data_IF_168334023252
#
_entry.id   IF_168334023252
#
_cell.length_a   1.000
_cell.length_b   1.000
_cell.length_c   1.000
_cell.angle_alpha   90.00
_cell.angle_beta   90.00
_cell.angle_gamma   90.00
#
_symmetry.space_group_name_H-M   'P 1'
#
loop_
_entity.id
_entity.type
_entity.pdbx_description
1 polymer ?
#
# COMPACT_ATOMS: atom_id res chain seq x y z
N UNK A 1 -13.77 -7.65 17.81
CA UNK A 1 -13.57 -8.20 16.55
C UNK A 1 -12.48 -8.50 15.78
N UNK A 2 -12.19 -9.78 15.63
CA UNK A 2 -10.33 -9.83 14.61
C UNK A 2 -10.88 -9.99 13.37
N UNK A 3 -10.33 -8.59 12.74
CA UNK A 3 -9.93 -8.24 11.29
C UNK A 3 -9.29 -9.29 10.83
N UNK A 4 -10.08 -9.82 9.89
CA UNK A 4 -8.82 -10.70 8.86
C UNK A 4 -7.33 -9.98 8.64
N UNK A 5 -6.85 -9.71 9.05
CA UNK A 5 -5.37 -9.19 8.76
C UNK A 5 -4.36 -10.27 7.85
N UNK A 6 -4.05 -10.17 6.83
CA UNK A 6 -2.65 -10.83 6.67
C UNK A 6 -1.99 -10.17 5.89
N UNK A 7 -0.41 -10.42 6.53
CA UNK A 7 0.71 -9.78 6.12
C UNK A 7 1.94 -10.62 5.78
N UNK A 8 2.66 -10.39 4.82
CA UNK A 8 3.83 -11.36 4.40
C UNK A 8 5.15 -11.45 5.29
N UNK A 9 5.82 -11.96 5.39
CA UNK A 9 6.68 -12.18 6.48
C UNK A 9 8.02 -11.45 6.17
N UNK A 10 7.82 -10.77 4.57
CA UNK A 10 8.79 -9.39 3.59
C UNK A 10 8.60 -8.09 4.64
N UNK A 11 9.12 -7.44 5.16
CA UNK A 11 9.21 -6.39 5.93
C UNK A 11 9.53 -5.27 5.05
N UNK A 12 8.45 -3.95 4.69
CA UNK A 12 9.16 -3.08 4.03
C UNK A 12 10.62 -1.94 4.69
N UNK A 13 11.70 -1.90 4.37
CA UNK A 13 12.94 -1.01 4.36
C UNK A 13 12.51 0.51 4.54
N UNK A 14 13.09 1.13 5.30
CA UNK A 14 12.96 2.41 5.48
C UNK A 14 13.93 3.32 4.47
N UNK A 15 13.14 3.87 3.57
CA UNK A 15 13.88 4.64 2.89
C UNK A 15 13.52 5.56 1.65
N UNK A 16 14.13 6.37 1.07
CA UNK A 16 13.45 7.78 0.35
C UNK A 16 12.73 6.53 -0.75
N UNK A 17 11.36 6.83 -1.10
CA UNK A 17 10.84 6.74 -1.98
C UNK A 17 9.12 7.25 -1.99
N UNK A 18 7.89 6.50 -2.98
CA UNK A 18 7.01 7.42 -2.76
C UNK A 18 5.75 6.00 -2.21
N UNK A 19 4.76 6.42 -1.02
CA UNK A 19 3.64 6.27 -1.06
C UNK A 19 2.51 6.30 -1.88
N UNK A 20 2.25 5.80 -2.80
CA UNK A 20 1.23 5.69 -3.64
C UNK A 20 -0.21 5.14 -2.50
N UNK A 21 -1.23 6.14 -2.91
CA UNK A 21 -2.67 5.84 -1.81
C UNK A 21 -3.47 6.09 -2.94
N UNK A 22 -4.14 4.54 -3.48
CA UNK A 22 -5.08 4.58 -4.50
C UNK A 22 -6.48 4.68 -3.43
N UNK A 23 -7.57 5.42 -3.85
CA UNK A 23 -9.21 5.29 -2.93
C UNK A 23 -10.05 5.49 -3.85
N UNK A 24 -11.01 4.78 -3.81
CA UNK A 24 -12.23 4.90 -4.53
C UNK A 24 -12.89 6.36 -3.88
N UNK A 25 -13.78 6.58 -5.16
CA UNK A 25 -14.04 7.47 -4.71
C UNK A 25 -15.29 7.98 -4.15
N UNK A 26 -16.01 6.91 -3.72
CA UNK A 26 -17.30 6.51 -3.25
C UNK A 26 -17.20 7.04 -1.29
N UNK A 27 -17.79 8.42 -0.89
CA UNK A 27 -17.74 8.89 0.19
C UNK A 27 -16.99 8.44 1.55
N UNK A 28 -17.23 6.77 1.91
CA UNK A 28 -16.92 6.73 3.27
C UNK A 28 -15.77 5.49 3.32
N UNK A 29 -14.46 6.23 2.33
CA UNK A 29 -13.24 5.96 2.84
C UNK A 29 -12.01 7.02 2.43
N UNK A 30 -13.16 8.16 2.35
CA UNK A 30 -12.48 9.57 2.62
C UNK A 30 -12.58 9.57 4.28
N UNK A 31 -13.09 9.46 4.67
CA UNK A 31 -13.12 9.29 6.61
C UNK A 31 -11.83 8.06 6.66
N UNK A 32 -11.69 6.98 6.33
CA UNK A 32 -10.67 6.59 6.46
C UNK A 32 -9.58 7.28 6.17
N UNK A 33 -9.26 7.76 5.16
CA UNK A 33 -7.85 8.59 4.84
C UNK A 33 -7.58 10.34 5.76
N UNK A 34 -8.02 10.73 6.71
CA UNK A 34 -7.78 11.53 6.83
C UNK A 34 -6.85 12.04 6.75
N UNK A 35 -5.92 13.47 6.79
CA UNK A 35 -4.81 13.83 7.20
C UNK A 35 -3.89 13.37 8.29
N UNK A 36 -4.78 13.03 9.03
CA UNK A 36 -3.93 11.97 9.88
C UNK A 36 -3.50 10.50 10.12
N UNK A 37 -4.49 10.31 8.74
CA UNK A 37 -4.24 8.48 8.72
C UNK A 37 -2.82 7.78 8.83
N UNK A 38 -2.81 6.63 9.59
CA UNK A 38 -1.64 5.92 9.62
C UNK A 38 -1.12 5.31 8.59
N UNK A 39 -2.15 5.16 7.32
CA UNK A 39 -1.69 5.24 5.86
C UNK A 39 -0.45 5.73 5.30
N UNK A 40 -0.82 7.11 5.68
CA UNK A 40 0.07 8.66 5.47
C UNK A 40 0.77 8.54 6.19
N UNK A 41 0.44 8.83 7.86
CA UNK A 41 1.82 8.89 8.28
C UNK A 41 2.92 7.92 8.67
N UNK A 42 2.51 6.78 8.33
CA UNK A 42 3.13 5.75 8.95
C UNK A 42 4.47 5.63 7.95
N UNK A 43 4.10 5.66 6.43
CA UNK A 43 5.12 5.64 5.63
C UNK A 43 6.37 7.04 5.50
N UNK A 44 5.22 8.19 5.91
CA UNK A 44 6.38 9.53 6.16
C UNK A 44 7.14 9.60 6.63
N UNK A 45 6.63 8.51 8.05
CA UNK A 45 7.78 8.53 9.10
C UNK A 45 9.36 7.58 8.71
N UNK A 46 8.97 7.19 7.74
CA UNK A 46 9.67 5.98 7.20
C UNK A 46 10.46 6.21 5.77
N UNK A 47 10.28 7.88 5.36
CA UNK A 47 10.84 8.66 4.46
C UNK A 47 10.24 8.70 3.31
N UNK A 48 8.82 8.04 2.56
CA UNK A 48 7.94 7.76 2.16
C UNK A 48 7.45 9.17 1.67
N UNK A 49 6.88 9.71 0.34
CA UNK A 49 6.13 10.76 0.18
C UNK A 49 4.94 10.14 -0.12
N UNK A 50 3.97 10.63 0.18
CA UNK A 50 2.37 10.38 0.02
C UNK A 50 1.92 11.05 -1.44
N UNK A 51 1.07 10.28 -2.09
CA UNK A 51 0.29 10.49 -3.31
C UNK A 51 -0.25 9.94 -3.46
N UNK A 52 -2.08 10.20 -3.36
CA UNK A 52 -3.37 10.39 -3.22
C UNK A 52 -4.22 10.41 -4.22
N UNK A 53 -3.81 9.11 -5.05
CA UNK A 53 -4.96 8.94 -6.11
C UNK A 53 -6.38 8.82 -6.02
N UNK A 54 -7.75 9.64 -6.50
CA UNK A 54 -8.53 9.46 -6.22
C UNK A 54 -9.31 9.32 -7.73
N UNK A 55 -10.48 9.02 -7.85
CA UNK A 55 -10.74 8.32 -9.12
C UNK A 55 -11.41 9.22 -10.22
N UNK A 56 -11.88 10.61 -9.46
CA UNK A 56 -11.98 11.83 -10.23
C UNK A 56 -10.71 13.13 -10.45
N UNK A 57 -9.47 12.26 -10.55
CA UNK A 57 -8.18 13.02 -10.20
C UNK A 57 -7.58 12.67 -10.90
N UNK A 58 -6.53 13.00 -11.48
CA UNK A 58 -5.15 12.81 -12.27
C UNK A 58 -5.02 11.55 -12.48
N UNK A 59 -5.13 10.79 -13.59
CA UNK A 59 -4.99 9.62 -14.01
C UNK A 59 -3.74 9.06 -13.62
N UNK A 60 -3.18 7.98 -13.17
CA UNK A 60 -1.55 7.55 -13.24
C UNK A 60 -0.85 6.77 -13.89
N UNK A 61 -2.09 6.83 -14.95
CA UNK A 61 -1.76 5.80 -16.27
C UNK A 61 -1.11 6.50 -17.44
N UNK A 62 -0.32 6.05 -18.09
CA UNK A 62 0.37 6.54 -19.11
C UNK A 62 -0.25 6.35 -20.76
N UNK A 63 -1.16 5.26 -20.10
CA UNK A 63 -1.92 4.57 -21.26
C UNK A 63 -1.37 3.85 -22.65
N UNK A 64 0.59 2.98 -21.90
CA UNK A 64 0.83 2.15 -22.43
C UNK A 64 0.77 0.78 -22.09
N UNK A 65 0.62 -0.09 -22.74
CA UNK A 65 0.11 -1.54 -21.82
C UNK A 65 0.78 -2.36 -21.26
N UNK A 66 2.36 -2.26 -21.73
CA UNK A 66 3.51 -2.90 -20.86
C UNK A 66 4.04 -2.06 -19.78
N UNK A 67 3.68 -0.66 -19.90
CA UNK A 67 4.07 0.41 -18.46
C UNK A 67 3.05 1.50 -18.21
N UNK A 68 2.10 0.49 -17.39
CA UNK A 68 0.88 1.67 -17.16
C UNK A 68 0.98 2.97 -16.31
N UNK A 69 2.36 2.14 -15.47
CA UNK A 69 2.06 3.75 -14.24
C UNK A 69 3.03 4.62 -15.11
N UNK A 70 2.76 6.22 -15.20
CA UNK A 70 3.58 7.19 -15.86
C UNK A 70 4.75 7.64 -14.84
N UNK A 71 5.60 6.60 -14.92
CA UNK A 71 6.64 6.84 -13.64
C UNK A 71 7.86 8.21 -13.24
N UNK A 72 7.62 9.06 -14.89
CA UNK A 72 7.89 10.15 -14.99
C UNK A 72 7.29 10.93 -13.98
N UNK A 73 5.89 11.01 -13.71
CA UNK A 73 4.82 11.51 -12.97
C UNK A 73 5.27 10.91 -11.53
N UNK A 74 5.05 10.05 -11.12
CA UNK A 74 5.50 9.67 -9.93
C UNK A 74 7.06 9.81 -9.02
N UNK A 75 7.60 9.96 -9.82
CA UNK A 75 9.36 10.35 -9.50
C UNK A 75 10.12 9.56 -9.55
N UNK A 76 11.52 9.36 -9.09
CA UNK A 76 12.50 8.67 -8.52
C UNK A 76 11.97 7.46 -7.19
N UNK A 77 12.94 6.54 -6.91
CA UNK A 77 12.53 5.98 -5.26
C UNK A 77 11.96 4.45 -5.35
N UNK A 78 11.80 4.17 -4.42
CA UNK A 78 10.44 2.73 -4.11
C UNK A 78 9.35 2.86 -4.30
N UNK A 79 8.50 2.05 -4.70
CA UNK A 79 7.19 3.00 -4.77
C UNK A 79 6.20 1.61 -3.56
N UNK A 80 6.38 2.28 -2.39
CA UNK A 80 4.64 1.63 -1.35
C UNK A 80 3.70 2.33 -2.38
N UNK A 81 2.53 0.72 -2.38
CA UNK A 81 1.96 0.78 -3.04
C UNK A 81 -0.01 0.57 -2.12
N UNK A 82 -0.44 1.27 -1.74
CA UNK A 82 -1.65 1.11 -0.46
C UNK A 82 -2.99 1.19 -1.64
N UNK A 83 -4.15 0.36 -1.92
CA UNK A 83 -5.53 0.26 -2.41
C UNK A 83 -6.41 0.08 -1.24
N UNK A 84 -7.11 1.27 -1.11
CA UNK A 84 -8.04 1.44 -0.65
C UNK A 84 -9.38 1.35 -1.46
N UNK A 85 -9.19 -0.49 -1.89
CA UNK A 85 -10.99 -0.43 -2.90
C UNK A 85 -11.75 -1.36 -2.52
N UNK A 86 -13.17 -0.94 -2.71
CA UNK A 86 -14.05 -2.06 -2.03
C UNK A 86 -14.19 -2.91 -3.19
N UNK A 87 -14.58 -4.28 -2.58
CA UNK A 87 -14.89 -5.71 -3.03
C UNK A 87 -16.00 -5.19 -3.57
N UNK A 88 -16.35 -4.68 -5.24
CA UNK A 88 -17.95 -4.82 -5.34
C UNK A 88 -17.89 -5.36 -6.28
N UNK A 89 -18.53 -6.76 -6.41
CA UNK A 89 -18.53 -7.71 -7.76
C UNK A 89 -19.33 -7.22 -8.90
N UNK A 90 -20.06 -5.79 -8.35
CA UNK A 90 -20.55 -5.35 -9.77
C UNK A 90 -20.06 -4.31 -10.20
N UNK A 91 -18.95 -4.06 -10.03
CA UNK A 91 -18.19 -2.91 -10.28
C UNK A 91 -16.75 -3.84 -10.98
N UNK A 92 -16.86 -4.66 -11.45
CA UNK A 92 -15.85 -5.84 -12.47
C UNK A 92 -15.38 -4.69 -13.52
N UNK A 93 -16.52 -3.81 -14.51
CA UNK A 93 -16.26 -2.49 -15.31
C UNK A 93 -15.22 -1.70 -14.82
N UNK A 94 -15.48 -0.69 -13.82
CA UNK A 94 -14.83 0.27 -13.30
C UNK A 94 -13.41 0.18 -12.66
N UNK A 95 -13.18 -1.04 -11.88
CA UNK A 95 -12.27 -1.80 -10.82
C UNK A 95 -11.50 -2.51 -11.75
N UNK A 96 -12.18 -3.03 -12.72
CA UNK A 96 -10.92 -4.00 -13.57
C UNK A 96 -10.21 -2.76 -15.00
N UNK A 97 -10.51 -1.84 -14.66
CA UNK A 97 -9.83 -0.99 -15.88
C UNK A 97 -8.70 -0.11 -15.14
N UNK A 98 -8.20 -0.63 -13.82
CA UNK A 98 -6.96 0.04 -13.90
C UNK A 98 -5.97 -1.14 -13.56
N UNK A 99 -4.84 -1.15 -14.44
CA UNK A 99 -3.69 -2.24 -14.56
C UNK A 99 -3.16 -2.57 -13.31
N UNK A 100 -3.75 -2.92 -12.21
CA UNK A 100 -2.80 -2.77 -10.83
C UNK A 100 -1.86 -3.97 -11.15
N UNK A 101 -2.13 -4.59 -11.73
CA UNK A 101 -1.62 -6.43 -11.77
C UNK A 101 -0.41 -6.08 -12.71
N UNK A 102 -0.44 -5.46 -14.05
CA UNK A 102 0.64 -5.17 -14.81
C UNK A 102 1.07 -3.88 -14.42
N UNK A 103 1.25 -2.88 -13.28
CA UNK A 103 1.33 -1.78 -12.49
C UNK A 103 2.71 -2.31 -11.57
N UNK A 104 2.25 -3.45 -11.11
CA UNK A 104 3.31 -4.50 -10.04
C UNK A 104 4.20 -4.68 -10.73
N UNK A 105 3.63 -5.30 -11.81
CA UNK A 105 4.84 -6.09 -12.29
C UNK A 105 5.94 -5.59 -13.33
N UNK A 106 5.58 -3.91 -13.72
CA UNK A 106 6.38 -2.93 -13.74
C UNK A 106 7.21 -2.43 -12.58
N UNK A 107 6.63 -2.49 -11.62
CA UNK A 107 7.57 -2.24 -10.39
C UNK A 107 8.59 -3.09 -9.83
N UNK A 108 7.82 -4.07 -10.16
CA UNK A 108 8.52 -5.39 -10.31
C UNK A 108 9.85 -5.77 -10.45
N UNK A 109 9.79 -5.45 -12.18
CA UNK A 109 10.64 -5.15 -13.18
C UNK A 109 11.55 -4.25 -13.21
N UNK A 110 11.41 -3.29 -12.70
CA UNK A 110 12.26 -1.41 -12.17
C UNK A 110 12.92 -1.85 -10.89
N UNK A 111 12.72 -3.03 -9.92
CA UNK A 111 12.98 -3.35 -8.80
C UNK A 111 12.75 -2.20 -7.91
N UNK A 112 11.64 -1.59 -8.65
CA UNK A 112 11.20 -0.28 -7.45
C UNK A 112 9.87 -0.49 -6.62
N UNK A 113 9.47 -1.81 -6.72
CA UNK A 113 8.29 -2.10 -5.77
C UNK A 113 9.12 -2.10 -3.90
N UNK A 114 8.54 -1.57 -3.37
CA UNK A 114 8.49 -1.46 -1.48
C UNK A 114 7.85 -2.23 -1.32
N UNK A 115 6.64 -2.49 -1.62
CA UNK A 115 5.36 -3.56 -0.52
C UNK A 115 3.95 -2.79 -1.25
N UNK A 116 3.27 -3.70 -1.10
CA UNK A 116 1.70 -4.13 -1.58
C UNK A 116 1.05 -3.94 -0.25
N UNK A 117 -0.33 -2.92 -0.19
CA UNK A 117 -0.80 -3.80 1.09
C UNK A 117 -2.49 -3.20 0.13
N UNK A 118 -3.32 -4.05 0.39
CA UNK A 118 -4.75 -3.90 0.03
C UNK A 118 -5.83 -4.24 0.72
N UNK A 119 -7.02 -2.89 1.02
CA UNK A 119 -7.59 -2.86 2.02
C UNK A 119 -8.86 -2.91 1.60
N UNK A 120 -9.67 -3.62 1.84
CA UNK A 120 -11.11 -3.82 1.71
C UNK A 120 -11.60 -5.05 0.86
N UNK A 121 -10.96 -5.37 -0.47
CA UNK A 121 -10.84 -5.78 -1.35
C UNK A 121 -10.91 -7.57 -1.53
N UNK A 122 -10.82 -8.72 -0.45
CA UNK A 122 -10.56 -9.68 -0.88
C UNK A 122 -10.13 -10.39 -2.38
N UNK A 123 -11.03 -10.35 -3.36
CA UNK A 123 -11.00 -10.57 -4.81
C UNK A 123 -9.78 -9.82 -5.32
N UNK A 124 -8.89 -8.90 -4.80
CA UNK A 124 -8.53 -7.97 -5.65
C UNK A 124 -6.80 -8.64 -4.52
N UNK A 125 -6.85 -8.63 -3.44
CA UNK A 125 -5.35 -9.19 -3.24
C UNK A 125 -5.83 -10.60 -3.16
N UNK A 126 -6.79 -11.68 -3.59
CA UNK A 126 -6.54 -12.78 -4.40
C UNK A 126 -5.51 -12.69 -5.79
N UNK A 127 -5.97 -11.89 -6.77
CA UNK A 127 -5.65 -12.05 -7.97
C UNK A 127 -4.39 -11.10 -8.08
N UNK A 128 -3.76 -10.11 -6.89
CA UNK A 128 -2.51 -9.92 -6.44
C UNK A 128 -1.21 -10.56 -6.11
N UNK A 129 -1.97 -11.15 -4.67
CA UNK A 129 -0.83 -11.64 -3.92
C UNK A 129 -0.01 -13.06 -5.03
N UNK A 130 -0.73 -13.93 -5.60
CA UNK A 130 0.43 -14.42 -6.66
C UNK A 130 1.53 -13.97 -7.74
N UNK A 131 1.44 -12.66 -7.65
CA UNK A 131 2.16 -12.33 -8.76
C UNK A 131 3.06 -11.21 -8.05
N UNK A 132 3.31 -11.15 -6.28
CA UNK A 132 3.97 -10.85 -5.73
C UNK A 132 4.96 -11.70 -5.30
N UNK A 133 6.43 -11.56 -5.59
CA UNK A 133 7.49 -12.16 -5.05
C UNK A 133 7.90 -12.57 -3.44
N UNK A 134 7.91 -13.79 -2.89
CA UNK A 134 8.18 -14.20 -1.17
C UNK A 134 9.15 -12.82 -0.87
N UNK A 135 9.65 -12.70 -1.90
CA UNK A 135 10.63 -11.27 -0.83
C UNK A 135 10.00 -9.90 -1.05
N UNK A 136 8.63 -9.98 -1.30
CA UNK A 136 7.99 -8.26 -1.85
C UNK A 136 7.36 -8.28 -0.32
N UNK A 137 7.06 -7.19 0.57
CA UNK A 137 6.32 -6.64 1.72
C UNK A 137 4.90 -6.63 1.11
N UNK A 138 3.91 -7.59 1.64
CA UNK A 138 2.41 -7.67 0.98
C UNK A 138 1.64 -7.82 2.24
N UNK A 139 0.61 -6.95 2.16
CA UNK A 139 -0.66 -7.46 3.27
C UNK A 139 -1.97 -6.91 2.64
N UNK A 140 -2.84 -7.45 3.55
CA UNK A 140 -4.26 -7.26 3.91
C UNK A 140 -5.12 -7.40 4.66
N UNK A 141 -6.20 -6.43 4.08
CA UNK A 141 -6.82 -6.13 5.25
C UNK A 141 -8.67 -6.26 4.78
N UNK A 142 -9.39 -6.53 5.60
CA UNK A 142 -10.90 -6.25 4.99
C UNK A 142 -11.26 -5.59 5.84
N UNK A 143 -10.90 -4.70 6.77
CA UNK A 143 -11.02 -3.00 7.39
C UNK A 143 -10.04 -2.02 6.50
N UNK A 144 -11.30 -0.85 6.50
CA UNK A 144 -10.51 0.13 6.32
C UNK A 144 -9.79 1.31 6.64
N UNK A 145 -10.75 0.79 7.90
CA UNK A 145 -10.94 2.26 9.05
C UNK A 145 -9.40 1.82 9.81
N UNK A 146 -8.55 3.61 10.16
CA UNK A 146 -7.52 3.76 10.41
C UNK A 146 -6.98 2.56 11.57
N UNK A 147 -7.59 2.22 12.23
CA UNK A 147 -7.09 1.14 13.60
C UNK A 147 -6.49 -0.09 12.75
N UNK A 148 -7.18 -0.56 11.90
CA UNK A 148 -6.78 -1.63 10.68
C UNK A 148 -5.76 -1.27 9.94
N UNK A 149 -5.73 -0.30 9.60
CA UNK A 149 -4.55 0.55 8.31
C UNK A 149 -3.37 0.63 9.60
N UNK A 150 -3.49 1.28 10.94
CA UNK A 150 -2.35 0.83 11.67
C UNK A 150 -1.59 -0.69 12.10
N UNK A 151 -2.57 -1.45 12.35
CA UNK A 151 -2.37 -2.85 12.59
C UNK A 151 -1.49 -3.47 11.70
N UNK A 152 -1.75 -3.38 10.06
CA UNK A 152 -1.20 -3.49 8.67
C UNK A 152 0.13 -2.84 9.06
N UNK A 153 -0.27 -1.82 8.94
CA UNK A 153 1.63 -0.78 8.88
C UNK A 153 2.79 -1.55 10.11
N UNK A 154 1.68 -1.36 11.03
CA UNK A 154 2.86 -1.77 12.48
C UNK A 154 3.49 -3.07 11.89
N UNK A 155 2.71 -4.22 11.17
CA UNK A 155 3.49 -5.34 11.06
C UNK A 155 4.18 -5.20 9.94
N UNK A 156 3.65 -4.33 8.78
CA UNK A 156 4.58 -4.36 7.57
C UNK A 156 6.09 -4.09 7.27
N UNK A 157 6.34 -2.56 8.48
CA UNK A 157 7.38 -2.56 8.56
C UNK A 157 8.04 -3.16 9.80
N UNK A 158 9.48 -2.69 10.08
CA UNK A 158 10.08 -3.22 11.17
C UNK A 158 9.95 -2.64 12.25
N UNK A 159 8.61 -2.83 13.00
CA UNK A 159 8.79 -1.86 14.59
C UNK A 159 10.28 -1.75 14.38
N UNK A 160 10.96 -0.02 15.00
CA UNK A 160 11.77 0.07 15.92
C UNK A 160 11.89 -0.62 16.77
N UNK A 161 12.64 -1.79 16.59
CA UNK A 161 12.82 -2.20 17.57
C UNK A 161 13.70 -1.13 18.57
N UNK A 162 13.53 -1.08 20.18
CA UNK A 162 14.23 0.16 20.55
C UNK A 162 15.73 -0.58 20.79
N UNK A 163 16.30 -0.42 19.95
CA UNK A 163 18.16 -1.13 20.25
C UNK A 163 18.36 -0.54 21.71
N UNK A 164 18.60 -2.02 21.79
CA UNK A 164 18.71 -2.04 23.74
C UNK A 164 20.06 -1.45 23.88
N UNK A 165 19.00 -0.72 25.29
CA UNK A 165 19.45 0.11 26.07
C UNK A 165 18.75 -0.62 27.46
N UNK A 166 18.48 -1.50 27.48
CA UNK A 166 18.26 -2.59 28.95
C UNK A 166 19.51 -1.54 29.70
N UNK A 167 19.62 -0.28 30.21
CA UNK A 167 20.95 0.18 31.31
C UNK A 167 20.82 -0.96 32.43
N UNK A 168 22.29 -1.36 32.54
CA UNK A 168 21.84 -2.53 33.97
C UNK A 168 21.16 -1.55 34.95
N UNK A 169 19.98 -1.66 35.27
CA UNK A 169 20.02 -1.48 36.89
C UNK A 169 20.56 -1.79 38.13
N UNK A 170 21.67 -1.64 38.37
CA UNK A 170 22.47 -2.08 39.28
C UNK A 170 21.51 -1.24 40.63
N UNK A 171 21.17 -1.75 41.81
CA UNK A 171 21.05 -1.12 43.43
C UNK A 171 21.86 -2.39 43.79
#
# INVERSE_FOLDING_TARGET
MRHSITVGEAKVLPQAGINLVRVDAMVPSAAALSGWSPALRTPEAQGFRSIVLHGEGLSPWSGQADAPLAMDRLGDGAVLLQLFLRGNPFRAGRDAQEPWAAAIQQLIALNRLAGVVVYGSPYLWDSLKPLLPSSCPAAYSAGQMQEAQRQVLTELFPSATPTGNSGAFTD
#
